data_IF_062346582510
#
_entry.id   IF_062346582510
#
_cell.length_a   1.000
_cell.length_b   1.000
_cell.length_c   1.000
_cell.angle_alpha   90.00
_cell.angle_beta   90.00
_cell.angle_gamma   90.00
#
_symmetry.space_group_name_H-M   'P 1'
#
loop_
_entity.id
_entity.type
_entity.pdbx_description
1 polymer ?
#
# COMPACT_ATOMS: atom_id res chain seq x y z
N UNK A 1 -16.48 -22.46 10.24
CA UNK A 1 -15.58 -21.19 10.76
C UNK A 1 -14.98 -20.32 9.18
N UNK A 2 -15.32 -19.25 9.11
CA UNK A 2 -15.06 -18.50 8.15
C UNK A 2 -13.59 -17.37 8.51
N UNK A 3 -13.21 -17.71 7.41
CA UNK A 3 -11.72 -17.35 7.40
C UNK A 3 -12.21 -15.68 6.51
N UNK A 4 -11.75 -14.68 7.76
CA UNK A 4 -11.74 -13.43 6.75
C UNK A 4 -10.55 -13.04 6.09
N UNK A 5 -10.93 -11.95 5.30
CA UNK A 5 -9.48 -12.00 4.45
C UNK A 5 -9.28 -10.88 4.93
N UNK A 6 -7.46 -10.61 4.72
CA UNK A 6 -6.94 -9.46 5.18
C UNK A 6 -7.18 -8.47 4.34
N UNK A 7 -7.79 -7.04 5.33
CA UNK A 7 -7.72 -5.95 4.94
C UNK A 7 -6.48 -5.19 4.22
N UNK A 8 -6.77 -4.40 3.54
CA UNK A 8 -6.09 -4.06 2.49
C UNK A 8 -6.32 -2.68 1.92
N UNK A 9 -5.18 -1.48 2.90
CA UNK A 9 -5.53 -0.18 2.48
C UNK A 9 -4.52 0.34 1.18
N UNK A 10 -5.69 0.37 0.45
CA UNK A 10 -4.72 0.80 -1.42
C UNK A 10 -4.91 2.68 -1.29
N UNK A 11 -3.84 3.37 -1.52
CA UNK A 11 -4.19 4.79 -1.60
C UNK A 11 -3.08 4.55 -3.08
N UNK A 12 -3.64 5.24 -3.83
CA UNK A 12 -3.75 5.04 -5.70
C UNK A 12 -4.69 6.35 -6.09
N UNK A 13 -4.14 7.25 -7.05
CA UNK A 13 -4.80 8.86 -7.23
C UNK A 13 -5.67 8.38 -8.92
N UNK A 14 -4.74 7.63 -9.71
CA UNK A 14 -5.51 7.20 -10.80
C UNK A 14 -6.25 6.29 -10.93
N UNK A 15 -7.91 6.30 -11.26
CA UNK A 15 -8.85 6.16 -11.62
C UNK A 15 -8.37 4.64 -12.23
N UNK A 16 -7.80 4.51 -13.15
CA UNK A 16 -7.50 3.62 -14.19
C UNK A 16 -7.03 2.57 -13.09
N UNK A 17 -5.95 2.76 -12.71
CA UNK A 17 -5.02 1.52 -11.59
C UNK A 17 -6.29 1.28 -10.39
N UNK A 18 -6.47 2.20 -10.07
CA UNK A 18 -7.96 1.83 -9.14
C UNK A 18 -8.60 0.29 -9.28
N UNK A 19 -9.04 0.23 -10.73
CA UNK A 19 -10.09 -0.11 -10.74
C UNK A 19 -8.94 -1.82 -11.14
N UNK A 20 -7.91 -1.43 -11.71
CA UNK A 20 -6.85 -2.05 -12.09
C UNK A 20 -7.21 -3.23 -10.52
N UNK A 21 -6.59 -2.52 -9.67
CA UNK A 21 -6.19 -3.06 -8.19
C UNK A 21 -7.40 -3.76 -7.85
N UNK A 22 -8.60 -3.14 -7.84
CA UNK A 22 -9.84 -3.81 -7.01
C UNK A 22 -9.95 -5.01 -8.15
N UNK A 23 -9.89 -5.01 -9.20
CA UNK A 23 -10.08 -6.43 -9.90
C UNK A 23 -8.94 -7.58 -9.55
N UNK A 24 -7.83 -6.98 -9.40
CA UNK A 24 -6.43 -7.98 -8.84
C UNK A 24 -6.63 -8.69 -7.40
N UNK A 25 -7.23 -7.40 -6.64
CA UNK A 25 -7.51 -7.54 -5.29
C UNK A 25 -8.84 -8.60 -4.56
N UNK A 26 -9.73 -8.53 -5.74
CA UNK A 26 -10.95 -8.79 -5.49
C UNK A 26 -11.82 -9.89 -4.50
N UNK A 27 -10.70 -11.49 -4.95
CA UNK A 27 -10.60 -12.63 -4.59
C UNK A 27 -9.90 -12.80 -3.30
N UNK A 28 -8.65 -12.31 -2.90
CA UNK A 28 -7.95 -12.81 -1.61
C UNK A 28 -8.27 -11.89 -0.72
N UNK A 29 -8.20 -10.66 -1.02
CA UNK A 29 -8.38 -9.34 -0.23
C UNK A 29 -9.35 -8.81 0.40
N UNK A 30 -9.84 -8.17 0.98
CA UNK A 30 -10.61 -7.23 1.55
C UNK A 30 -9.90 -5.71 1.49
N UNK A 31 -10.23 -4.80 0.20
CA UNK A 31 -9.48 -3.75 -0.02
C UNK A 31 -10.27 -2.48 0.18
N UNK A 32 -9.55 -1.14 0.59
CA UNK A 32 -10.38 -0.12 0.62
C UNK A 32 -8.95 0.34 0.25
N UNK A 33 -9.97 1.09 -1.26
CA UNK A 33 -9.14 1.90 -2.41
C UNK A 33 -9.48 3.63 -2.01
N UNK A 34 -8.90 4.35 -1.60
CA UNK A 34 -8.60 5.72 -1.24
C UNK A 34 -7.40 6.59 -2.50
N UNK A 35 -7.88 7.52 -3.09
CA UNK A 35 -7.38 8.64 -3.70
C UNK A 35 -6.25 9.67 -3.32
N UNK A 36 -6.45 10.09 -1.62
CA UNK A 36 -5.91 10.66 -1.58
C UNK A 36 -5.01 10.50 -0.22
N UNK A 37 -3.78 11.23 0.46
CA UNK A 37 -3.87 11.12 1.95
C UNK A 37 -4.25 11.57 3.15
N UNK A 38 -5.31 12.37 2.77
CA UNK A 38 -6.46 12.61 3.35
C UNK A 38 -7.11 11.77 4.10
N UNK A 39 -7.67 11.23 2.83
CA UNK A 39 -8.99 10.11 2.65
C UNK A 39 -8.54 8.68 3.67
N UNK A 40 -6.13 8.65 3.16
CA UNK A 40 -6.05 7.63 3.91
C UNK A 40 -5.93 7.67 4.98
N UNK A 41 -5.22 8.77 5.53
CA UNK A 41 -5.93 9.02 7.29
C UNK A 41 -6.54 8.81 8.07
N UNK A 42 -8.04 9.16 7.18
CA UNK A 42 -9.13 9.28 7.80
C UNK A 42 -9.54 7.98 7.90
N UNK A 43 -9.39 7.01 6.66
CA UNK A 43 -9.44 5.13 6.70
C UNK A 43 -8.68 5.05 8.27
N UNK A 44 -7.49 5.01 8.21
CA UNK A 44 -7.21 4.41 9.23
C UNK A 44 -7.13 4.80 10.57
N UNK A 45 -7.85 5.89 10.94
CA UNK A 45 -8.80 5.91 12.13
C UNK A 45 -10.02 5.24 12.29
N UNK A 46 -10.44 5.15 11.14
CA UNK A 46 -11.94 4.00 11.40
C UNK A 46 -12.04 2.59 10.89
N UNK A 47 -10.70 2.21 10.80
CA UNK A 47 -10.44 0.70 10.16
C UNK A 47 -8.88 0.38 10.57
N UNK A 48 -9.05 -1.15 11.13
CA UNK A 48 -7.64 -1.42 10.79
C UNK A 48 -7.11 -2.29 9.73
N UNK A 49 -5.95 -2.08 9.37
CA UNK A 49 -5.67 -2.76 7.99
C UNK A 49 -4.55 -3.76 8.47
N UNK A 50 -4.29 -5.21 7.82
CA UNK A 50 -3.51 -5.74 8.07
C UNK A 50 -1.80 -5.66 6.61
N UNK A 51 -2.44 -5.05 5.68
CA UNK A 51 -1.44 -4.60 4.85
C UNK A 51 -1.88 -2.66 4.25
N UNK A 52 -0.73 -2.33 3.56
CA UNK A 52 -1.02 -0.86 3.21
C UNK A 52 -0.31 -1.02 1.69
N UNK A 53 -1.00 -0.68 0.80
CA UNK A 53 -0.20 -0.58 -0.61
C UNK A 53 -0.29 0.60 -1.40
N UNK A 54 1.28 1.55 -1.12
CA UNK A 54 0.16 2.99 -1.56
C UNK A 54 1.40 3.44 -2.67
N UNK A 55 0.82 4.22 -3.50
CA UNK A 55 1.64 4.75 -4.97
C UNK A 55 2.47 5.74 -3.94
N UNK A 56 3.80 6.06 -4.53
CA UNK A 56 4.79 6.70 -4.21
C UNK A 56 4.15 8.31 -4.84
N UNK A 57 3.71 8.02 -5.36
CA UNK A 57 3.78 9.86 -6.79
C UNK A 57 2.09 9.94 -6.13
N UNK A 58 1.48 10.49 -5.08
CA UNK A 58 0.31 10.77 -4.97
C UNK A 58 -0.26 12.44 -5.09
N UNK A 59 0.48 13.47 -5.88
CA UNK A 59 -0.18 14.35 -6.58
C UNK A 59 0.04 15.65 -5.47
N UNK A 60 -0.10 16.64 -5.67
CA UNK A 60 -0.11 17.96 -4.70
C UNK A 60 0.59 17.93 -3.44
N UNK A 61 1.77 17.30 -4.27
CA UNK A 61 3.43 17.48 -3.31
C UNK A 61 3.51 16.66 -2.33
N UNK A 62 2.53 15.74 -2.19
CA UNK A 62 2.46 14.75 -1.14
C UNK A 62 3.33 13.73 -2.05
N UNK A 63 3.81 12.31 -1.29
CA UNK A 63 4.12 11.39 -1.29
C UNK A 63 4.10 10.23 -0.70
N UNK A 64 4.19 8.76 -1.11
CA UNK A 64 3.51 7.67 -0.12
C UNK A 64 4.70 7.72 1.10
N UNK A 65 5.61 7.92 0.82
CA UNK A 65 6.63 8.27 1.99
C UNK A 65 6.15 9.12 2.81
N UNK A 66 5.46 9.97 2.62
CA UNK A 66 5.27 10.90 3.51
C UNK A 66 3.88 10.48 4.61
N UNK A 67 2.92 9.73 3.47
CA UNK A 67 1.71 9.16 4.00
C UNK A 67 2.28 7.83 4.69
N UNK A 68 3.37 7.56 4.57
CA UNK A 68 3.82 6.07 5.62
C UNK A 68 4.26 6.68 6.85
N UNK A 69 5.03 7.56 6.79
CA UNK A 69 5.70 8.39 8.18
C UNK A 69 4.73 8.94 8.83
N UNK A 70 3.85 9.67 8.44
CA UNK A 70 2.64 10.16 9.05
C UNK A 70 1.56 9.12 10.03
N UNK A 71 1.32 8.06 9.28
CA UNK A 71 0.70 6.69 9.72
C UNK A 71 1.61 6.01 10.68
N UNK A 72 2.88 6.03 11.04
CA UNK A 72 3.54 5.64 11.58
C UNK A 72 3.31 6.24 13.43
N UNK A 73 3.08 7.77 13.30
CA UNK A 73 3.08 7.97 13.93
C UNK A 73 1.65 8.43 14.89
N UNK A 74 1.69 9.05 16.14
CA UNK A 74 0.32 8.82 17.08
C UNK A 74 -0.23 10.06 16.40
N UNK A 75 -1.61 10.01 16.61
CA UNK A 75 -2.60 9.43 16.49
C UNK A 75 -2.88 8.00 16.14
N UNK A 76 -2.02 7.53 14.54
CA UNK A 76 -2.40 6.90 14.11
C UNK A 76 -1.70 5.15 14.56
N UNK A 77 -0.54 5.63 14.80
CA UNK A 77 0.16 4.26 15.11
C UNK A 77 0.36 3.29 14.39
N UNK A 78 0.01 3.04 12.92
CA UNK A 78 -0.38 2.19 12.19
C UNK A 78 0.94 0.88 11.99
N UNK A 79 1.06 0.17 12.29
CA UNK A 79 2.36 -1.13 12.16
C UNK A 79 1.73 -1.83 11.20
N UNK A 80 0.82 -1.95 10.55
CA UNK A 80 0.73 -2.86 9.08
C UNK A 80 2.10 -2.58 7.87
N UNK A 81 2.68 -3.11 7.53
CA UNK A 81 3.47 -3.60 6.57
C UNK A 81 2.93 -2.88 5.41
N UNK A 82 4.12 -2.03 4.31
CA UNK A 82 3.35 -1.39 3.45
C UNK A 82 4.07 -1.35 2.09
N UNK A 83 3.62 -1.62 1.14
CA UNK A 83 4.08 -2.18 0.09
C UNK A 83 4.19 -0.57 -1.34
N UNK A 84 5.04 -0.03 -1.34
CA UNK A 84 5.28 1.05 -2.34
C UNK A 84 4.96 0.64 -3.83
N UNK A 85 4.25 1.30 -4.64
CA UNK A 85 4.09 1.40 -6.46
C UNK A 85 4.75 2.56 -6.38
N UNK A 86 5.53 2.46 -7.75
CA UNK A 86 6.24 2.84 -8.32
C UNK A 86 6.46 2.74 -10.07
N UNK A 87 6.20 4.24 -10.13
CA UNK A 87 7.02 4.27 -12.17
C UNK A 87 8.77 4.91 -12.13
N UNK A 88 9.01 4.91 -11.15
CA UNK A 88 10.40 5.09 -11.37
C UNK A 88 11.59 4.28 -10.38
N UNK A 89 11.39 3.07 -10.78
CA UNK A 89 12.07 2.04 -10.33
C UNK A 89 13.49 2.06 -11.01
N UNK A 90 14.62 2.74 -10.37
CA UNK A 90 15.71 3.09 -11.01
C UNK A 90 16.88 1.94 -9.83
N UNK A 91 17.95 1.55 -10.10
CA UNK A 91 19.18 0.84 -9.21
C UNK A 91 19.09 1.67 -8.10
N UNK A 92 19.01 1.04 -6.55
CA UNK A 92 19.48 1.24 -5.29
C UNK A 92 17.93 1.68 -4.86
N UNK A 93 16.87 1.83 -5.62
CA UNK A 93 15.28 2.06 -4.98
C UNK A 93 14.88 1.48 -4.07
N UNK A 94 15.04 -0.15 -4.39
CA UNK A 94 14.61 -0.91 -3.28
C UNK A 94 15.37 -0.70 -1.80
N UNK A 95 16.60 -0.86 -1.72
CA UNK A 95 17.49 -0.06 -0.79
C UNK A 95 16.51 1.31 0.13
N UNK A 96 16.47 2.36 -0.92
CA UNK A 96 16.07 3.77 -0.80
C UNK A 96 14.54 3.04 -0.34
N UNK A 97 13.59 2.28 -0.80
CA UNK A 97 12.25 2.81 0.20
C UNK A 97 12.08 1.10 1.17
N UNK A 98 13.42 0.50 1.31
CA UNK A 98 13.42 -0.18 2.47
C UNK A 98 13.82 0.82 3.85
N UNK A 99 14.79 1.71 3.57
CA UNK A 99 15.64 2.90 4.29
C UNK A 99 14.27 3.66 4.98
N UNK A 100 13.30 4.19 3.77
CA UNK A 100 12.18 4.97 4.03
C UNK A 100 10.91 4.24 4.76
N UNK A 101 11.07 2.58 5.18
CA UNK A 101 10.18 1.98 6.05
C UNK A 101 9.00 1.03 5.08
N UNK A 102 9.29 0.90 3.46
CA UNK A 102 8.64 0.36 3.25
C UNK A 102 9.37 -1.18 3.25
N UNK A 103 8.35 -2.52 3.35
CA UNK A 103 8.85 -3.48 3.26
C UNK A 103 9.04 -4.44 1.93
N UNK A 104 8.12 -3.59 0.98
CA UNK A 104 8.48 -4.00 -0.76
C UNK A 104 8.25 -2.86 -1.99
N UNK A 105 8.69 -3.14 -2.76
CA UNK A 105 8.05 -2.12 -3.84
C UNK A 105 7.82 -2.79 -5.12
N UNK A 106 6.74 -2.32 -5.93
CA UNK A 106 6.19 -3.25 -7.16
C UNK A 106 6.54 -1.56 -8.07
N UNK A 107 6.89 -2.53 -9.28
CA UNK A 107 7.26 -1.43 -10.64
C UNK A 107 6.20 -1.20 -11.54
N UNK A 108 5.68 -0.01 -11.53
CA UNK A 108 4.85 0.15 -12.44
C UNK A 108 5.27 0.22 -13.96
N UNK A 109 4.49 -0.21 -15.38
CA UNK A 109 3.25 -1.11 -14.76
C UNK A 109 3.47 -2.48 -14.23
N UNK A 110 2.56 -2.55 -13.17
CA UNK A 110 3.09 -4.04 -12.32
C UNK A 110 2.34 -5.25 -13.19
N UNK A 111 2.81 -6.87 -12.94
CA UNK A 111 1.52 -7.70 -13.05
C UNK A 111 1.06 -8.28 -11.77
N UNK A 112 -0.59 -9.04 -12.01
CA UNK A 112 -0.86 -9.23 -10.88
C UNK A 112 0.07 -10.40 -9.99
N UNK A 113 0.62 -10.72 -10.96
CA UNK A 113 1.63 -11.96 -10.15
C UNK A 113 2.22 -11.18 -9.13
N UNK A 114 3.38 -10.11 -9.78
CA UNK A 114 4.61 -9.29 -8.94
C UNK A 114 3.64 -8.95 -8.11
N UNK A 115 2.48 -8.29 -8.11
CA UNK A 115 1.81 -7.41 -6.56
C UNK A 115 1.10 -8.51 -5.94
N UNK A 116 0.95 -9.52 -6.04
CA UNK A 116 0.36 -10.58 -5.02
C UNK A 116 1.29 -11.40 -4.49
N UNK A 117 2.51 -11.56 -5.33
CA UNK A 117 3.49 -12.16 -4.50
C UNK A 117 4.23 -11.41 -3.48
N UNK A 118 4.07 -9.46 -4.06
CA UNK A 118 5.06 -8.89 -2.98
C UNK A 118 3.88 -8.90 -1.26
N UNK A 119 2.51 -8.43 -2.15
CA UNK A 119 1.75 -8.49 -0.98
C UNK A 119 1.73 -10.11 0.40
N UNK A 120 1.75 -11.04 -0.51
CA UNK A 120 1.88 -12.19 0.28
C UNK A 120 3.16 -12.09 1.10
N UNK A 121 4.03 -12.11 0.40
CA UNK A 121 5.71 -11.60 1.27
C UNK A 121 5.79 -11.05 2.41
N UNK A 122 4.96 -9.91 2.47
CA UNK A 122 4.80 -8.71 3.36
C UNK A 122 4.01 -9.77 4.48
N UNK A 123 2.68 -10.29 4.52
CA UNK A 123 1.75 -10.42 5.18
C UNK A 123 2.70 -11.89 5.94
N UNK A 124 3.43 -12.31 5.22
CA UNK A 124 4.21 -13.66 5.82
C UNK A 124 5.34 -12.85 6.59
N UNK A 125 5.58 -12.20 6.79
CA UNK A 125 7.35 -11.58 7.19
C UNK A 125 6.43 -11.02 8.53
N UNK A 126 5.02 -10.32 8.43
CA UNK A 126 4.95 -9.87 9.44
C UNK A 126 4.05 -10.33 10.54
N UNK A 127 3.76 -11.94 10.52
CA UNK A 127 2.93 -13.04 11.13
C UNK A 127 3.53 -13.30 12.10
#
# INVERSE_FOLDING_TARGET
MTDALPAVLVVEDNAETQLLLEHILATDYEATIVDSVDAALQACQEDTFHLLVMDINLGEGRTGTDLLHALREPPYSVRAPAVALTAYAMPGDQQRFADEGFAAYVSKPFSQKDLLSAMRHCLSASA
#
